data_IF_251117980592
#
_entry.id   IF_251117980592
#
_cell.length_a   1.000
_cell.length_b   1.000
_cell.length_c   1.000
_cell.angle_alpha   90.00
_cell.angle_beta   90.00
_cell.angle_gamma   90.00
#
_symmetry.space_group_name_H-M   'P 1'
#
loop_
_entity.id
_entity.type
_entity.pdbx_description
1 polymer ?
#
# COMPACT_ATOMS: atom_id res chain seq x y z
N UNK A 1 -8.80 -53.13 22.32
CA UNK A 1 -7.74 -52.33 23.04
C UNK A 1 -6.30 -51.71 22.47
N UNK A 2 -5.77 -53.08 21.59
CA UNK A 2 -4.27 -52.52 21.18
C UNK A 2 -4.70 -51.44 19.92
N UNK A 3 -5.18 -51.80 19.27
CA UNK A 3 -5.76 -51.36 17.78
C UNK A 3 -6.24 -49.18 17.96
N UNK A 4 -7.11 -49.05 19.49
CA UNK A 4 -7.25 -47.70 20.12
C UNK A 4 -6.40 -46.84 20.61
N UNK A 5 -5.40 -48.06 21.24
CA UNK A 5 -4.32 -47.34 21.46
C UNK A 5 -3.20 -46.69 21.03
N UNK A 6 -2.84 -47.74 19.73
CA UNK A 6 -1.99 -47.25 18.21
C UNK A 6 -2.83 -46.16 17.69
N UNK A 7 -3.90 -45.79 17.79
CA UNK A 7 -4.53 -44.79 16.85
C UNK A 7 -4.44 -43.55 17.88
N UNK A 8 -4.43 -43.75 19.56
CA UNK A 8 -4.03 -42.82 20.43
C UNK A 8 -3.09 -41.83 20.19
N UNK A 9 -1.72 -43.20 19.97
CA UNK A 9 -0.29 -42.80 19.91
C UNK A 9 -0.23 -42.21 18.45
N UNK A 10 -0.69 -42.86 17.74
CA UNK A 10 -0.34 -42.20 16.02
C UNK A 10 -0.78 -40.57 16.69
N UNK A 11 -1.90 -40.13 16.61
CA UNK A 11 -2.63 -38.88 17.02
C UNK A 11 -1.71 -38.15 17.88
N UNK A 12 -1.28 -38.47 18.87
CA UNK A 12 -0.09 -38.15 19.69
C UNK A 12 1.04 -37.00 19.24
N UNK A 13 1.25 -38.13 18.39
CA UNK A 13 2.76 -38.23 17.35
C UNK A 13 2.76 -36.94 16.30
N UNK A 14 1.29 -37.08 15.80
CA UNK A 14 1.11 -36.33 14.37
C UNK A 14 0.90 -35.03 15.32
N UNK A 15 0.42 -34.68 16.58
CA UNK A 15 0.28 -33.42 16.98
C UNK A 15 1.82 -32.86 17.55
N UNK A 16 2.39 -33.95 18.04
CA UNK A 16 3.64 -33.53 18.43
C UNK A 16 4.40 -32.87 17.73
N UNK A 17 4.78 -33.85 16.51
CA UNK A 17 5.14 -33.26 15.06
C UNK A 17 4.52 -31.74 14.72
N UNK A 18 3.53 -31.58 14.06
CA UNK A 18 3.38 -30.06 13.92
C UNK A 18 2.99 -29.25 15.07
N UNK A 19 3.14 -29.04 16.03
CA UNK A 19 3.20 -28.29 17.15
C UNK A 19 5.07 -27.88 17.21
N UNK A 20 5.93 -29.44 16.58
CA UNK A 20 7.16 -28.79 16.70
C UNK A 20 7.62 -27.80 15.64
N UNK A 21 6.68 -28.22 14.63
CA UNK A 21 6.87 -27.88 13.03
C UNK A 21 6.29 -26.03 13.40
N UNK A 22 5.44 -26.08 13.70
CA UNK A 22 5.08 -24.60 13.74
C UNK A 22 5.49 -23.90 14.91
N UNK A 23 6.20 -24.44 15.90
CA UNK A 23 7.32 -23.64 16.74
C UNK A 23 8.78 -23.03 15.90
N UNK A 24 8.97 -23.84 15.63
CA UNK A 24 10.39 -24.51 14.48
C UNK A 24 9.87 -22.94 13.19
N UNK A 25 8.79 -23.00 12.60
CA UNK A 25 8.25 -21.57 11.63
C UNK A 25 8.18 -20.53 12.63
N UNK A 26 7.16 -20.40 13.66
CA UNK A 26 7.07 -18.64 14.34
C UNK A 26 8.80 -18.43 14.75
N UNK A 27 9.17 -19.33 15.02
CA UNK A 27 10.90 -18.95 15.82
C UNK A 27 11.91 -18.12 14.36
N UNK A 28 11.98 -19.03 13.49
CA UNK A 28 12.92 -19.34 12.04
C UNK A 28 12.54 -18.40 11.40
N UNK A 29 11.22 -17.83 11.42
CA UNK A 29 10.71 -17.18 10.14
C UNK A 29 11.06 -15.91 10.20
N UNK A 30 12.05 -14.98 9.81
CA UNK A 30 12.12 -13.62 10.21
C UNK A 30 10.70 -13.01 9.69
N UNK A 31 10.52 -12.13 10.87
CA UNK A 31 9.51 -10.73 10.86
C UNK A 31 10.38 -10.24 9.99
N UNK A 32 9.61 -9.17 8.95
CA UNK A 32 10.25 -8.02 8.34
C UNK A 32 10.46 -7.14 9.27
N UNK A 33 11.56 -6.12 9.46
CA UNK A 33 12.33 -5.48 10.12
C UNK A 33 11.09 -4.04 9.92
N UNK A 34 11.13 -3.75 10.73
CA UNK A 34 9.84 -2.27 9.97
C UNK A 34 10.81 -0.90 10.35
N UNK A 35 10.42 -0.27 8.85
CA UNK A 35 11.53 0.63 9.50
C UNK A 35 10.71 1.95 9.01
N UNK A 36 10.62 3.16 9.69
CA UNK A 36 9.89 4.71 10.18
C UNK A 36 10.64 5.32 9.58
N UNK A 37 9.93 6.20 8.43
CA UNK A 37 10.35 7.54 8.17
C UNK A 37 9.30 9.03 8.05
N UNK A 38 10.25 9.52 8.09
CA UNK A 38 9.05 11.10 8.14
C UNK A 38 8.86 11.90 6.23
N UNK A 39 7.81 12.40 6.56
CA UNK A 39 8.00 13.29 5.24
C UNK A 39 8.79 13.75 4.71
N UNK A 40 9.06 14.23 3.83
CA UNK A 40 10.37 15.42 3.39
C UNK A 40 12.07 13.94 3.50
N UNK A 41 11.56 12.87 3.94
CA UNK A 41 12.82 12.00 3.84
C UNK A 41 13.01 11.91 2.66
N UNK A 42 14.04 10.98 2.22
CA UNK A 42 14.30 10.46 0.74
C UNK A 42 14.48 8.75 0.84
N UNK A 43 13.55 7.83 1.06
CA UNK A 43 13.38 7.00 1.29
C UNK A 43 13.82 6.30 0.28
N UNK A 44 14.78 5.18 -0.09
CA UNK A 44 15.49 4.13 -1.20
C UNK A 44 14.70 2.91 -1.06
N UNK A 45 13.65 2.26 -1.87
CA UNK A 45 13.27 0.94 -2.29
C UNK A 45 14.15 -0.05 -1.67
N UNK A 46 14.77 0.26 -2.55
CA UNK A 46 16.40 -0.98 -2.43
C UNK A 46 16.03 -2.43 -3.30
N UNK A 47 16.33 -3.31 -2.40
CA UNK A 47 16.29 -4.81 -3.08
C UNK A 47 14.74 -5.20 -2.15
N UNK A 48 13.99 -4.14 -1.14
CA UNK A 48 12.86 -4.31 -1.37
C UNK A 48 11.46 -4.94 -1.76
N UNK A 49 10.95 -5.62 -1.19
CA UNK A 49 9.33 -6.02 -2.33
C UNK A 49 8.38 -5.95 -1.60
N UNK A 50 7.13 -5.85 -1.80
CA UNK A 50 5.85 -6.35 -1.59
C UNK A 50 5.12 -7.83 -1.71
N UNK A 51 5.75 -8.46 -2.32
CA UNK A 51 5.04 -9.71 -2.41
C UNK A 51 6.10 -10.45 -3.36
N UNK A 52 7.02 -10.33 -4.04
CA UNK A 52 7.98 -11.24 -4.65
C UNK A 52 9.68 -10.48 -4.88
N UNK A 53 10.30 -10.80 -4.84
CA UNK A 53 12.04 -10.49 -4.48
C UNK A 53 12.17 -10.24 -6.03
N UNK A 54 11.38 -10.22 -7.33
CA UNK A 54 11.82 -9.94 -8.59
C UNK A 54 10.86 -8.80 -9.19
N UNK A 55 10.45 -7.99 -7.91
CA UNK A 55 9.88 -6.90 -8.22
C UNK A 55 10.97 -5.90 -8.94
N UNK A 56 12.21 -5.73 -8.21
CA UNK A 56 13.73 -5.04 -9.07
C UNK A 56 13.27 -3.46 -8.81
N UNK A 57 13.38 -3.23 -7.75
CA UNK A 57 13.11 -1.44 -7.72
C UNK A 57 14.42 -0.70 -7.12
N UNK A 58 15.63 -1.59 -7.18
CA UNK A 58 16.94 -0.85 -6.87
C UNK A 58 16.95 0.17 -7.47
N UNK A 59 17.48 1.27 -7.01
CA UNK A 59 17.67 2.33 -7.86
C UNK A 59 16.43 3.30 -7.89
N UNK A 60 15.14 2.99 -7.11
CA UNK A 60 14.21 3.94 -7.71
C UNK A 60 13.92 4.84 -5.27
N UNK A 61 13.42 5.63 -5.80
CA UNK A 61 13.68 6.75 -4.11
C UNK A 61 12.05 7.35 -4.46
N UNK A 62 11.37 7.41 -3.03
CA UNK A 62 10.68 8.27 -2.65
C UNK A 62 10.79 9.43 -2.24
N UNK A 63 10.20 10.80 -2.04
CA UNK A 63 9.36 11.84 -0.92
C UNK A 63 8.75 11.93 -1.07
N UNK A 64 7.94 11.80 0.02
CA UNK A 64 6.37 12.37 0.82
C UNK A 64 7.03 13.68 0.58
N UNK A 65 6.39 14.89 -0.31
CA UNK A 65 6.38 16.40 0.04
C UNK A 65 5.36 16.85 1.22
N UNK A 66 3.81 16.19 0.29
CA UNK A 66 2.70 17.23 1.27
C UNK A 66 1.63 15.65 1.44
N UNK A 67 0.60 15.99 2.39
CA UNK A 67 -0.67 15.60 2.16
C UNK A 67 -1.70 16.69 2.91
N UNK A 68 -2.72 16.43 1.59
CA UNK A 68 -3.73 17.19 2.02
C UNK A 68 -5.22 15.98 1.44
N UNK A 69 -6.40 16.49 2.35
CA UNK A 69 -7.76 15.85 2.41
C UNK A 69 -8.58 16.89 1.66
N UNK A 70 -8.96 16.32 0.27
CA UNK A 70 -10.32 16.90 -0.36
C UNK A 70 -11.52 16.24 -0.36
N UNK A 71 -12.63 16.92 -0.35
CA UNK A 71 -14.14 16.05 -0.98
C UNK A 71 -13.82 16.00 -2.19
N UNK A 72 -14.24 14.94 -2.42
CA UNK A 72 -14.11 13.87 -3.90
C UNK A 72 -13.88 15.17 -5.07
N UNK A 73 -15.64 15.88 -4.99
CA UNK A 73 -15.43 16.70 -6.28
C UNK A 73 -14.18 17.70 -6.20
N UNK A 74 -13.89 18.29 -5.04
CA UNK A 74 -13.18 19.21 -5.32
C UNK A 74 -11.44 19.12 -5.40
N UNK A 75 -11.01 17.43 -5.19
CA UNK A 75 -10.22 16.98 -6.01
C UNK A 75 -10.00 17.06 -7.12
N UNK A 76 -11.06 16.58 -8.03
CA UNK A 76 -11.48 16.34 -9.10
C UNK A 76 -11.26 17.81 -9.86
N UNK A 77 -11.99 18.45 -9.29
CA UNK A 77 -11.96 20.18 -9.98
C UNK A 77 -10.61 20.46 -9.73
N UNK A 78 -9.40 20.65 -8.94
CA UNK A 78 -8.46 20.67 -8.70
C UNK A 78 -7.39 20.22 -9.72
N UNK A 79 -7.78 18.82 -10.37
CA UNK A 79 -6.94 17.78 -10.92
C UNK A 79 -7.80 18.69 -12.64
N UNK A 80 -8.59 19.64 -12.92
CA UNK A 80 -9.52 19.65 -13.81
C UNK A 80 -9.89 18.34 -14.57
N UNK A 81 -10.24 17.38 -13.87
CA UNK A 81 -11.35 16.26 -14.32
C UNK A 81 -12.42 16.58 -14.06
N UNK A 82 -13.27 15.77 -15.11
CA UNK A 82 -14.55 15.50 -15.21
C UNK A 82 -14.94 14.46 -14.85
N UNK A 83 -15.62 14.02 -13.76
CA UNK A 83 -15.93 13.18 -13.28
C UNK A 83 -17.66 12.27 -13.95
N UNK A 84 -17.75 11.08 -14.51
CA UNK A 84 -18.77 10.80 -14.68
C UNK A 84 -19.62 10.70 -13.40
N UNK A 85 -21.14 11.04 -13.91
CA UNK A 85 -22.56 10.98 -13.04
C UNK A 85 -22.20 9.85 -12.07
N UNK A 86 -22.32 10.68 -10.89
CA UNK A 86 -22.92 9.11 -9.95
C UNK A 86 -24.00 8.29 -10.15
N UNK A 87 -23.94 7.09 -10.91
CA UNK A 87 -25.12 6.17 -10.89
C UNK A 87 -25.44 5.47 -10.20
N UNK A 88 -26.87 5.04 -9.80
CA UNK A 88 -26.58 3.84 -8.62
C UNK A 88 -26.27 2.63 -8.65
N UNK A 89 -25.83 2.15 -10.03
CA UNK A 89 -25.64 0.94 -10.36
C UNK A 89 -23.47 1.19 -10.60
N UNK A 90 -23.41 2.38 -10.25
CA UNK A 90 -21.64 2.51 -10.38
C UNK A 90 -21.12 2.10 -9.07
N UNK A 91 -19.94 1.56 -9.32
CA UNK A 91 -18.91 1.59 -8.17
C UNK A 91 -18.76 2.61 -7.04
N UNK A 92 -18.75 2.28 -6.28
CA UNK A 92 -18.85 2.93 -4.54
C UNK A 92 -17.51 4.29 -5.00
N UNK A 93 -18.29 5.46 -4.73
CA UNK A 93 -17.62 6.63 -4.67
C UNK A 93 -17.29 7.24 -3.06
N UNK A 94 -15.95 7.22 -2.42
CA UNK A 94 -15.87 7.94 -1.56
C UNK A 94 -16.25 9.46 -1.57
N UNK A 95 -16.17 10.09 0.01
CA UNK A 95 -16.53 11.17 0.25
C UNK A 95 -15.99 11.89 0.42
N UNK A 96 -14.38 11.85 0.28
CA UNK A 96 -13.37 12.79 -0.02
C UNK A 96 -11.90 11.92 -0.32
N UNK A 97 -11.10 12.40 -0.43
CA UNK A 97 -9.72 11.85 -1.63
C UNK A 97 -8.45 12.61 -0.70
N UNK A 98 -7.80 11.56 -0.04
CA UNK A 98 -6.53 11.99 0.64
C UNK A 98 -5.62 11.89 -0.33
N UNK A 99 -5.44 13.31 -0.81
CA UNK A 99 -4.26 13.35 -2.11
C UNK A 99 -2.60 13.62 -1.27
N UNK A 100 -2.36 12.53 -1.84
CA UNK A 100 -0.23 12.45 -0.89
C UNK A 100 0.28 13.15 -2.51
N UNK A 101 1.77 14.13 -2.44
CA UNK A 101 1.91 14.46 -3.10
C UNK A 101 3.29 13.84 -2.70
N UNK A 102 3.88 13.13 -3.59
CA UNK A 102 5.10 12.52 -3.81
C UNK A 102 6.08 13.21 -4.90
N UNK A 103 7.71 12.74 -4.76
CA UNK A 103 8.50 12.77 -5.67
C UNK A 103 8.78 11.10 -5.89
N UNK A 104 8.72 10.76 -7.57
CA UNK A 104 9.82 9.53 -7.20
C UNK A 104 11.24 9.64 -8.18
N UNK A 105 12.20 9.07 -7.97
CA UNK A 105 13.77 9.65 -8.36
C UNK A 105 13.99 7.71 -8.85
N UNK A 106 14.00 7.55 -10.18
CA UNK A 106 15.41 6.50 -10.48
C UNK A 106 16.72 6.95 -10.90
N UNK A 107 17.35 6.20 -10.24
CA UNK A 107 18.82 6.50 -10.57
C UNK A 107 19.10 5.46 -10.83
N UNK A 108 19.68 5.12 -12.45
CA UNK A 108 20.48 4.24 -13.18
C UNK A 108 19.60 2.79 -13.11
N UNK A 109 18.49 2.68 -12.56
CA UNK A 109 17.46 1.23 -12.63
C UNK A 109 16.45 1.19 -14.25
N UNK A 110 17.35 0.05 -15.08
CA UNK A 110 16.69 0.06 -16.02
C UNK A 110 15.71 -1.15 -15.91
N UNK A 111 15.31 -2.03 -14.90
CA UNK A 111 14.20 -2.51 -14.87
C UNK A 111 13.33 -3.18 -13.85
N UNK A 112 12.32 -3.26 -13.64
CA UNK A 112 10.98 -3.52 -12.90
C UNK A 112 10.07 -2.05 -12.62
N UNK A 113 9.38 -1.73 -12.32
CA UNK A 113 8.35 -1.17 -12.00
C UNK A 113 7.85 -0.53 -10.73
N UNK A 114 7.35 0.40 -10.58
CA UNK A 114 6.77 1.00 -9.17
C UNK A 114 5.41 0.43 -9.14
N UNK A 115 5.10 -0.11 -8.07
CA UNK A 115 3.75 -1.38 -7.75
C UNK A 115 2.35 -0.15 -7.05
N UNK A 116 1.26 0.75 -7.48
CA UNK A 116 0.44 1.61 -6.59
C UNK A 116 -0.61 0.33 -6.09
N UNK A 117 -0.65 -0.53 -6.84
CA UNK A 117 -1.71 -1.36 -6.34
C UNK A 117 -1.41 -2.01 -4.60
N UNK A 118 0.04 -2.28 -4.41
CA UNK A 118 0.42 -2.52 -2.99
C UNK A 118 0.90 -1.46 -2.04
N UNK A 119 0.87 -0.22 -2.77
CA UNK A 119 1.65 0.95 -2.20
C UNK A 119 0.46 1.65 -1.49
N UNK A 120 -0.06 1.08 -0.73
CA UNK A 120 -1.10 1.91 0.04
C UNK A 120 -1.08 2.88 1.31
N UNK A 121 -1.87 3.49 1.67
CA UNK A 121 -2.38 4.58 2.84
C UNK A 121 -2.39 3.44 3.77
N UNK A 122 -2.21 3.28 4.86
CA UNK A 122 -2.79 2.25 5.99
C UNK A 122 -2.51 2.83 7.45
N UNK A 123 -3.25 2.05 8.20
CA UNK A 123 -3.36 2.26 9.72
C UNK A 123 -3.34 0.63 9.95
N UNK A 124 -3.65 0.24 11.31
CA UNK A 124 -3.79 -0.95 12.03
C UNK A 124 -5.52 -1.00 11.73
N UNK A 125 -6.33 -0.60 11.38
CA UNK A 125 -7.45 -1.03 11.07
C UNK A 125 -7.65 0.03 9.57
N UNK A 126 -7.53 0.50 8.75
CA UNK A 126 -8.06 1.03 7.59
C UNK A 126 -6.84 1.04 6.26
N UNK A 127 -7.23 0.60 5.34
CA UNK A 127 -6.57 0.25 4.00
C UNK A 127 -7.27 1.49 3.14
N UNK A 128 -6.15 2.10 2.56
CA UNK A 128 -6.77 3.00 1.15
C UNK A 128 -5.55 3.14 -0.10
N UNK A 129 -6.69 1.93 -0.87
CA UNK A 129 -5.77 2.08 -2.00
C UNK A 129 -5.77 3.49 -2.80
N UNK A 130 -5.07 3.56 -4.05
CA UNK A 130 -5.23 4.69 -4.75
C UNK A 130 -6.90 4.46 -5.69
N UNK A 131 -7.57 5.55 -6.07
CA UNK A 131 -8.95 5.50 -6.11
C UNK A 131 -8.16 5.71 -7.79
N UNK A 132 -8.51 4.13 -8.52
CA UNK A 132 -8.48 4.00 -9.99
C UNK A 132 -9.05 4.53 -10.36
N UNK A 133 -9.96 5.25 -10.69
CA UNK A 133 -10.68 6.81 -10.96
C UNK A 133 -9.94 7.84 -11.34
N UNK A 134 -9.27 8.34 -10.68
CA UNK A 134 -8.82 9.14 -10.52
C UNK A 134 -7.21 9.15 -11.10
N UNK A 135 -6.31 7.64 -10.46
CA UNK A 135 -5.35 6.90 -11.30
C UNK A 135 -5.56 7.43 -12.41
N UNK A 136 -6.31 6.72 -13.56
CA UNK A 136 -6.54 6.50 -14.74
C UNK A 136 -7.02 7.73 -15.78
N UNK A 137 -7.69 9.04 -15.12
CA UNK A 137 -7.63 9.83 -15.48
C UNK A 137 -6.94 11.13 -15.61
N UNK A 138 -6.03 10.96 -14.36
CA UNK A 138 -4.76 11.24 -14.11
C UNK A 138 -3.60 11.43 -15.12
N UNK A 139 -3.45 9.79 -15.58
CA UNK A 139 -1.92 9.39 -15.92
C UNK A 139 -2.14 8.47 -16.94
N UNK A 140 -3.33 8.89 -18.02
CA UNK A 140 -4.18 8.12 -18.88
C UNK A 140 -2.50 7.62 -19.81
N UNK A 141 -1.54 8.24 -19.63
CA UNK A 141 -0.53 7.20 -20.66
C UNK A 141 -0.29 6.09 -19.77
N UNK A 142 -0.59 5.92 -18.83
CA UNK A 142 -0.37 4.23 -18.35
C UNK A 142 -1.43 3.31 -18.58
N UNK A 143 -2.70 3.60 -19.59
CA UNK A 143 -2.95 2.72 -19.87
C UNK A 143 -3.67 1.52 -19.13
N UNK A 144 -4.35 2.31 -17.88
CA UNK A 144 -4.94 1.52 -17.16
C UNK A 144 -4.16 0.54 -16.18
N UNK A 145 -3.00 0.78 -16.08
CA UNK A 145 -1.94 0.08 -14.96
C UNK A 145 -1.66 0.88 -14.26
N UNK A 146 -1.61 0.10 -12.59
CA UNK A 146 -1.36 0.27 -11.54
C UNK A 146 0.42 0.66 -11.58
N UNK A 147 0.95 -0.35 -12.34
CA UNK A 147 2.49 -0.28 -12.22
C UNK A 147 3.12 1.16 -13.27
N UNK A 148 4.05 1.88 -12.85
CA UNK A 148 4.28 2.54 -13.76
C UNK A 148 6.29 2.32 -14.05
N UNK A 149 6.83 2.88 -14.77
CA UNK A 149 8.00 3.15 -14.73
C UNK A 149 8.84 4.27 -15.14
N UNK A 150 9.69 5.12 -14.60
CA UNK A 150 10.64 6.15 -15.07
C UNK A 150 11.90 5.56 -15.75
N UNK A 151 12.21 6.93 -16.75
CA UNK A 151 13.49 6.67 -17.58
C UNK A 151 14.25 6.84 -16.76
N UNK A 152 15.49 6.19 -16.57
CA UNK A 152 17.13 5.91 -15.71
C UNK A 152 17.52 7.23 -16.08
N UNK A 153 18.03 7.78 -14.11
CA UNK A 153 18.27 9.02 -14.11
C UNK A 153 17.09 10.05 -14.68
N UNK A 154 16.20 9.97 -14.26
CA UNK A 154 15.21 11.07 -14.23
C UNK A 154 14.10 10.92 -12.48
N UNK A 155 13.39 12.04 -12.44
CA UNK A 155 12.62 11.93 -11.36
C UNK A 155 10.85 12.58 -11.94
N UNK A 156 10.11 12.40 -11.00
CA UNK A 156 8.88 12.89 -11.65
C UNK A 156 7.69 12.93 -10.28
N UNK A 157 7.25 14.01 -10.50
CA UNK A 157 6.31 14.27 -9.11
C UNK A 157 4.89 13.76 -9.54
N UNK A 158 4.14 13.11 -8.17
CA UNK A 158 2.87 12.40 -8.53
C UNK A 158 1.94 12.99 -7.34
N UNK A 159 0.55 12.72 -7.73
CA UNK A 159 -0.33 13.16 -6.97
C UNK A 159 -0.77 11.38 -6.51
N UNK A 160 -0.97 11.01 -5.23
CA UNK A 160 -1.16 9.82 -5.26
C UNK A 160 -2.76 10.08 -4.17
N UNK A 161 -3.95 10.11 -5.10
CA UNK A 161 -5.34 10.03 -4.49
C UNK A 161 -5.72 9.01 -3.65
N UNK A 162 -5.53 8.84 -2.73
CA UNK A 162 -6.20 7.73 -1.95
C UNK A 162 -7.57 7.88 -1.13
N UNK A 163 -8.36 6.81 -1.61
CA UNK A 163 -9.71 6.88 -0.65
C UNK A 163 -10.00 5.93 0.19
N UNK A 164 -11.07 5.89 0.63
CA UNK A 164 -12.05 4.38 1.22
C UNK A 164 -12.23 4.07 0.43
N UNK A 165 -12.53 2.19 0.52
CA UNK A 165 -12.45 1.09 -0.63
C UNK A 165 -14.04 1.01 -0.64
N UNK A 166 -14.67 1.25 0.30
CA UNK A 166 -16.16 0.30 0.55
C UNK A 166 -17.18 1.55 1.43
N UNK A 167 -18.30 1.54 0.99
CA UNK A 167 -19.66 2.08 1.32
C UNK A 167 -19.83 1.99 2.86
N UNK A 168 -19.20 0.50 3.70
CA UNK A 168 -19.19 0.36 4.80
C UNK A 168 -18.68 0.99 5.56
N UNK A 169 -16.97 0.92 5.29
CA UNK A 169 -16.14 1.99 5.93
C UNK A 169 -16.28 3.48 6.19
N UNK A 170 -17.16 4.26 4.93
CA UNK A 170 -17.30 5.26 5.02
C UNK A 170 -18.00 5.76 5.71
N UNK A 171 -18.98 4.77 6.33
CA UNK A 171 -20.10 5.32 7.04
C UNK A 171 -19.52 4.97 8.68
N UNK A 172 -18.39 4.37 8.93
CA UNK A 172 -18.01 3.89 9.99
C UNK A 172 -16.59 4.85 10.11
N UNK A 173 -16.20 5.94 9.38
CA UNK A 173 -15.48 6.52 9.29
C UNK A 173 -15.52 8.29 9.19
N UNK A 174 -15.16 8.62 10.08
CA UNK A 174 -15.63 10.15 9.93
C UNK A 174 -14.92 11.22 9.09
N UNK A 175 -14.67 11.77 8.69
CA UNK A 175 -13.94 12.94 8.07
C UNK A 175 -12.59 13.14 9.54
N UNK A 176 -13.45 13.41 10.68
CA UNK A 176 -12.04 14.13 11.66
C UNK A 176 -11.13 12.45 12.03
N UNK A 177 -11.90 11.81 11.83
CA UNK A 177 -11.18 10.49 11.94
C UNK A 177 -10.25 10.33 11.04
N UNK A 178 -10.25 10.71 9.58
CA UNK A 178 -9.55 10.89 8.64
C UNK A 178 -8.34 11.87 8.83
N UNK A 179 -8.96 12.58 9.74
CA UNK A 179 -7.45 13.95 9.43
C UNK A 179 -6.87 13.56 10.89
N UNK A 180 -7.05 12.64 11.86
CA UNK A 180 -6.23 12.96 12.97
C UNK A 180 -5.94 11.63 13.46
N UNK A 181 -6.27 10.79 12.39
CA UNK A 181 -5.76 8.99 12.28
C UNK A 181 -3.91 8.59 12.03
N UNK A 182 -3.57 8.43 12.65
CA UNK A 182 -1.79 8.22 12.54
C UNK A 182 -2.02 7.18 11.08
N UNK A 183 -1.45 7.90 9.67
CA UNK A 183 -1.51 7.10 8.47
C UNK A 183 -0.32 7.14 7.96
N UNK A 184 0.79 5.70 7.55
CA UNK A 184 1.83 5.54 6.91
C UNK A 184 0.78 5.11 5.77
N UNK A 185 2.36 5.65 4.83
CA UNK A 185 2.23 4.79 3.09
C UNK A 185 3.18 3.76 3.34
N UNK A 186 2.88 2.64 2.90
CA UNK A 186 3.64 1.27 3.10
C UNK A 186 4.09 1.23 1.37
N UNK A 187 5.74 1.02 1.54
CA UNK A 187 6.16 1.25 0.11
C UNK A 187 6.93 -0.10 -0.58
N UNK A 188 6.90 -0.89 1.22
CA UNK A 188 7.77 -2.52 0.82
C UNK A 188 7.25 -3.37 2.61
N UNK A 189 7.19 -4.45 1.96
CA UNK A 189 7.26 -4.95 2.97
C UNK A 189 8.01 -6.40 3.64
N UNK A 190 9.44 -6.33 2.95
CA UNK A 190 10.62 -7.54 2.91
C UNK A 190 11.59 -7.53 2.01
N UNK A 191 12.57 -7.08 1.99
CA UNK A 191 12.93 -8.50 4.01
C UNK A 191 12.85 -6.48 5.31
N UNK A 192 12.74 -5.10 4.69
CA UNK A 192 12.79 -4.50 5.06
C UNK A 192 11.18 -3.84 4.94
N UNK A 193 10.01 -4.33 5.87
CA UNK A 193 8.92 -3.32 5.68
C UNK A 193 9.46 -1.68 6.15
N UNK A 194 9.24 -0.91 4.72
CA UNK A 194 9.43 0.60 4.67
C UNK A 194 8.11 1.52 4.73
N UNK A 195 7.48 2.19 5.72
CA UNK A 195 6.79 2.91 6.01
C UNK A 195 7.04 4.54 6.43
N UNK A 196 6.71 5.68 5.60
CA UNK A 196 6.32 6.76 5.64
C UNK A 196 5.44 7.20 6.47
N UNK A 197 5.45 7.90 7.81
CA UNK A 197 4.13 8.62 8.70
C UNK A 197 3.63 9.91 7.85
N UNK A 198 2.65 9.87 7.57
CA UNK A 198 1.94 11.01 6.91
C UNK A 198 1.45 11.91 8.03
N UNK A 199 1.78 13.24 7.72
CA UNK A 199 0.99 14.40 8.25
C UNK A 199 0.33 15.49 7.58
N UNK A 200 -1.08 15.47 7.78
CA UNK A 200 -1.59 16.41 7.02
C UNK A 200 -1.39 17.83 7.35
N UNK A 201 -1.02 18.67 6.00
CA UNK A 201 -0.74 19.95 5.72
C UNK A 201 -2.18 21.28 6.32
#
# INVERSE_FOLDING_TARGET
MKKRLLIVSASVLIIAVWAARLIYLNTHTPFANELYYSMGETVAYEDDFFNASDENRDGYSIIVKRATIYPYQEFADKMNIVLSPKSETAYFRADYVYDVEVTIINKGNEVGAIDMFNTLLVNSNLRMPIDIAFWELMYPQLGGSYSFKLRPDTQMDFHFPYTIETSFEQKNISLQDLKTRPLLLNISNYPDKKMIRIELS
#
